data_IF_720485463275
#
_entry.id   IF_720485463275
#
_cell.length_a   1.000
_cell.length_b   1.000
_cell.length_c   1.000
_cell.angle_alpha   90.00
_cell.angle_beta   90.00
_cell.angle_gamma   90.00
#
_symmetry.space_group_name_H-M   'P 1'
#
loop_
_entity.id
_entity.type
_entity.pdbx_description
1 polymer ?
#
# COMPACT_ATOMS: atom_id res chain seq x y z
N UNK A 1 -0.46 -29.57 9.61
CA UNK A 1 1.19 -28.95 10.01
C UNK A 1 1.09 -28.06 9.12
N UNK A 2 1.25 -27.02 10.22
CA UNK A 2 1.73 -25.84 9.37
C UNK A 2 2.60 -24.94 8.28
N UNK A 3 2.61 -24.41 7.31
CA UNK A 3 3.51 -24.19 6.09
C UNK A 3 4.38 -23.75 6.64
N UNK A 4 5.33 -23.68 6.67
CA UNK A 4 6.77 -22.84 7.38
C UNK A 4 6.92 -21.45 6.55
N UNK A 5 6.48 -21.34 5.50
CA UNK A 5 6.58 -20.05 4.42
C UNK A 5 5.58 -19.35 5.09
N UNK A 6 4.10 -19.74 5.04
CA UNK A 6 3.01 -18.79 6.13
C UNK A 6 3.63 -18.40 7.64
N UNK A 7 4.49 -18.73 8.09
CA UNK A 7 4.95 -18.61 9.73
C UNK A 7 5.97 -17.79 9.65
N UNK A 8 6.73 -17.95 8.29
CA UNK A 8 7.68 -16.70 8.07
C UNK A 8 7.15 -15.35 7.52
N UNK A 9 6.47 -15.58 6.77
CA UNK A 9 5.76 -14.40 5.96
C UNK A 9 4.89 -13.44 7.42
N UNK A 10 4.24 -14.58 8.29
CA UNK A 10 3.63 -13.57 9.17
C UNK A 10 4.62 -13.26 10.49
N UNK A 11 6.14 -13.63 10.44
CA UNK A 11 6.68 -13.44 11.58
C UNK A 11 7.62 -12.28 10.94
N UNK A 12 8.24 -11.79 9.70
CA UNK A 12 8.63 -10.98 8.91
C UNK A 12 7.44 -9.98 8.85
N UNK A 13 6.17 -10.24 8.81
CA UNK A 13 4.96 -8.83 9.13
C UNK A 13 5.18 -8.63 10.25
N UNK A 14 5.40 -9.40 11.35
CA UNK A 14 5.17 -8.20 13.10
C UNK A 14 6.47 -7.99 13.18
N UNK A 15 7.48 -8.64 12.87
CA UNK A 15 8.66 -7.72 13.06
C UNK A 15 9.38 -6.65 12.79
N UNK A 16 8.97 -6.52 11.17
CA UNK A 16 8.55 -5.38 10.58
C UNK A 16 7.99 -4.27 11.22
N UNK A 17 6.63 -4.89 11.43
CA UNK A 17 5.68 -3.18 12.39
C UNK A 17 6.38 -3.06 13.17
N UNK A 18 7.14 -3.38 14.31
CA UNK A 18 7.54 -3.05 15.38
C UNK A 18 9.07 -2.22 15.73
N UNK A 19 10.13 -2.25 14.50
CA UNK A 19 10.92 -1.04 13.94
C UNK A 19 10.45 0.15 13.91
N UNK A 20 9.61 0.71 14.52
CA UNK A 20 9.33 2.23 14.55
C UNK A 20 9.98 2.68 15.76
N UNK A 21 10.97 2.36 15.82
CA UNK A 21 12.21 2.80 16.74
C UNK A 21 11.73 4.55 16.68
N UNK A 22 11.72 4.78 18.24
CA UNK A 22 11.30 6.55 18.28
C UNK A 22 12.33 7.48 17.64
N UNK A 23 11.87 8.12 16.93
CA UNK A 23 12.46 9.18 16.08
C UNK A 23 12.15 10.53 17.34
N UNK A 24 13.33 10.55 17.57
CA UNK A 24 13.66 12.05 18.65
C UNK A 24 12.83 12.59 18.00
N UNK A 25 12.05 13.93 18.55
CA UNK A 25 11.95 15.01 17.94
C UNK A 25 12.85 16.06 18.04
N UNK A 26 13.28 16.29 16.85
CA UNK A 26 13.59 17.74 16.65
C UNK A 26 13.02 18.48 15.90
N UNK A 27 12.32 19.78 15.99
CA UNK A 27 11.70 20.57 15.43
C UNK A 27 13.00 21.31 14.69
N UNK A 28 12.91 21.15 12.94
CA UNK A 28 13.26 21.97 12.15
C UNK A 28 12.57 21.96 11.09
N UNK A 29 11.56 23.16 10.84
CA UNK A 29 10.42 23.47 9.95
C UNK A 29 11.33 23.48 8.89
N UNK A 30 11.16 21.90 8.07
CA UNK A 30 11.21 22.00 6.63
C UNK A 30 9.61 21.33 5.85
N UNK A 31 9.31 21.68 5.42
CA UNK A 31 7.31 21.38 5.40
C UNK A 31 7.70 20.57 3.78
N UNK A 32 8.79 19.72 3.64
CA UNK A 32 8.32 18.83 2.33
C UNK A 32 7.47 17.79 2.66
N UNK A 33 6.28 18.40 1.83
CA UNK A 33 5.42 17.42 1.34
C UNK A 33 5.80 16.02 1.05
N UNK A 34 5.26 15.20 2.22
CA UNK A 34 5.57 13.80 1.89
C UNK A 34 4.82 13.47 0.39
N UNK A 35 5.98 13.20 -0.16
CA UNK A 35 5.29 13.00 -1.84
C UNK A 35 4.97 11.52 -1.66
N UNK A 36 3.35 11.68 -2.39
CA UNK A 36 2.03 11.28 -2.43
C UNK A 36 2.33 10.13 -2.79
N UNK A 37 1.91 8.35 -2.91
CA UNK A 37 2.04 7.78 -3.77
C UNK A 37 1.10 7.43 -4.72
N UNK A 38 1.34 7.13 -5.88
CA UNK A 38 0.47 6.53 -6.87
C UNK A 38 -0.55 5.17 -6.68
N UNK A 39 -1.15 4.72 -7.36
CA UNK A 39 -1.28 3.93 -6.93
C UNK A 39 -0.47 2.65 -7.75
N UNK A 40 0.19 3.37 -8.68
CA UNK A 40 0.96 2.62 -9.63
C UNK A 40 2.42 2.55 -8.45
N UNK A 41 2.55 3.16 -7.92
CA UNK A 41 3.98 2.78 -7.10
C UNK A 41 3.20 1.96 -5.95
N UNK A 42 2.49 2.51 -5.07
CA UNK A 42 1.43 1.39 -4.04
C UNK A 42 1.81 -0.36 -4.72
N UNK A 43 1.15 -0.77 -5.98
CA UNK A 43 1.69 -1.76 -6.69
C UNK A 43 3.40 -2.22 -6.65
N UNK A 44 3.47 -1.45 -7.86
CA UNK A 44 5.06 -1.73 -7.56
C UNK A 44 5.87 -2.09 -6.41
N UNK A 45 5.43 -1.76 -5.35
CA UNK A 45 6.33 -1.92 -4.31
C UNK A 45 5.88 -3.42 -3.48
N UNK A 46 4.36 -3.73 -4.00
CA UNK A 46 3.99 -5.46 -3.57
C UNK A 46 5.46 -6.21 -4.56
N UNK A 47 5.94 -5.60 -5.92
CA UNK A 47 6.17 -6.60 -6.59
C UNK A 47 5.26 -7.35 -7.55
N UNK A 48 3.86 -6.82 -7.25
CA UNK A 48 2.82 -7.56 -8.23
C UNK A 48 2.71 -7.00 -9.55
N UNK A 49 2.08 -7.77 -10.49
CA UNK A 49 2.03 -7.26 -11.64
C UNK A 49 0.38 -6.70 -11.37
N UNK A 50 -0.47 -6.23 -12.49
CA UNK A 50 -1.41 -5.45 -12.31
C UNK A 50 -2.47 -6.31 -12.46
N UNK A 51 -2.80 -7.74 -12.97
CA UNK A 51 -3.55 -8.69 -12.29
C UNK A 51 -3.56 -9.17 -11.18
N UNK A 52 -2.25 -9.85 -10.63
CA UNK A 52 -2.28 -10.21 -9.47
C UNK A 52 -2.79 -8.57 -8.06
N UNK A 53 -2.42 -8.32 -8.50
CA UNK A 53 -2.40 -7.11 -7.93
C UNK A 53 -4.08 -6.54 -7.55
N UNK A 54 -4.82 -6.43 -8.48
CA UNK A 54 -6.41 -6.49 -8.86
C UNK A 54 -6.81 -7.55 -7.93
N UNK A 55 -6.43 -8.92 -8.19
CA UNK A 55 -6.97 -10.31 -7.21
C UNK A 55 -6.79 -9.82 -5.76
N UNK A 56 -5.64 -9.57 -5.24
CA UNK A 56 -5.02 -9.36 -4.09
C UNK A 56 -5.77 -8.14 -3.38
N UNK A 57 -5.88 -7.03 -3.70
CA UNK A 57 -7.49 -6.22 -3.51
C UNK A 57 -8.77 -6.07 -3.48
N UNK A 58 -8.81 -7.28 -4.46
CA UNK A 58 -10.39 -7.88 -4.58
C UNK A 58 -10.96 -6.56 -5.26
N UNK A 59 -10.51 -6.47 -6.58
CA UNK A 59 -11.14 -4.82 -7.53
C UNK A 59 -11.02 -6.19 -9.15
N UNK A 60 -11.98 -5.80 -9.86
CA UNK A 60 -11.67 -6.71 -11.06
C UNK A 60 -10.47 -5.58 -11.85
N UNK A 61 -9.81 -6.49 -12.92
CA UNK A 61 -8.67 -6.17 -13.41
C UNK A 61 -8.96 -5.24 -13.90
N UNK A 62 -9.66 -5.32 -15.11
CA UNK A 62 -10.12 -4.00 -15.77
C UNK A 62 -10.59 -2.61 -15.51
N UNK A 63 -10.82 -2.62 -14.01
CA UNK A 63 -11.29 -1.69 -13.22
C UNK A 63 -10.01 -1.12 -12.22
N UNK A 64 -9.13 -1.65 -12.21
CA UNK A 64 -8.11 -1.54 -11.16
C UNK A 64 -7.29 -1.05 -12.63
N UNK A 65 -7.22 -1.60 -13.35
CA UNK A 65 -6.15 -1.26 -14.41
C UNK A 65 -6.42 0.51 -14.87
N UNK A 66 -7.76 0.58 -14.98
CA UNK A 66 -8.69 2.38 -15.44
C UNK A 66 -8.29 2.77 -14.24
N UNK A 67 -8.26 3.00 -13.19
CA UNK A 67 -7.55 3.32 -11.66
C UNK A 67 -6.12 3.90 -12.08
N UNK A 68 -4.97 2.77 -12.68
CA UNK A 68 -4.05 2.81 -12.12
C UNK A 68 -3.20 3.75 -13.47
N UNK A 69 -4.28 3.92 -14.94
CA UNK A 69 -4.04 5.19 -15.78
C UNK A 69 -5.00 5.89 -15.74
N UNK A 70 -5.66 6.57 -14.40
CA UNK A 70 -6.39 7.88 -14.56
C UNK A 70 -7.41 7.59 -15.74
N UNK A 71 -8.13 6.84 -15.64
CA UNK A 71 -9.26 6.67 -17.35
C UNK A 71 -10.29 7.02 -16.12
N UNK A 72 -9.90 6.23 -14.88
CA UNK A 72 -11.65 6.55 -13.84
C UNK A 72 -10.94 6.71 -12.54
N UNK A 73 -12.19 7.52 -12.32
CA UNK A 73 -12.14 7.91 -10.42
C UNK A 73 -12.32 6.95 -9.58
N UNK A 74 -11.12 6.71 -8.90
CA UNK A 74 -11.43 5.72 -7.79
C UNK A 74 -12.60 6.37 -6.59
N UNK A 75 -13.62 5.18 -6.27
CA UNK A 75 -14.27 5.89 -4.95
C UNK A 75 -14.10 5.44 -3.85
N UNK A 76 -13.66 6.56 -3.06
CA UNK A 76 -13.28 6.30 -1.52
C UNK A 76 -13.28 4.99 -0.82
N UNK A 77 -14.16 4.33 -0.87
CA UNK A 77 -14.65 2.89 -0.03
C UNK A 77 -13.37 1.88 -0.96
N UNK A 78 -13.41 2.25 -2.15
CA UNK A 78 -12.18 1.17 -2.98
C UNK A 78 -11.11 1.54 -2.23
N UNK A 79 -10.52 2.59 -2.32
CA UNK A 79 -9.20 3.21 -1.95
C UNK A 79 -8.82 3.51 -0.56
N UNK A 80 -10.05 3.14 0.48
CA UNK A 80 -9.72 2.35 1.96
C UNK A 80 -9.40 0.97 1.89
N UNK A 81 -10.29 -0.05 0.92
CA UNK A 81 -9.39 -1.21 1.13
C UNK A 81 -8.38 -1.93 0.37
N UNK A 82 -7.82 -0.90 -0.47
CA UNK A 82 -6.56 -0.98 -1.19
C UNK A 82 -5.16 -0.93 -0.14
N UNK A 83 -5.61 0.63 0.17
CA UNK A 83 -5.38 1.33 1.54
C UNK A 83 -5.19 0.29 2.73
N UNK A 84 -6.03 -0.32 3.18
CA UNK A 84 -5.77 -1.10 4.78
C UNK A 84 -5.32 -2.50 4.24
N UNK A 85 -5.00 -3.41 2.88
CA UNK A 85 -4.61 -4.63 1.96
C UNK A 85 -3.06 -4.09 2.24
N UNK A 86 -2.34 -2.87 2.15
CA UNK A 86 -0.97 -2.89 1.69
C UNK A 86 -0.34 -2.29 2.78
N UNK A 87 -1.40 -1.53 3.84
CA UNK A 87 -0.91 -1.01 5.10
C UNK A 87 -0.24 0.36 5.09
N UNK A 88 -0.86 1.11 3.95
CA UNK A 88 -0.55 2.28 4.02
C UNK A 88 -1.51 3.30 4.25
N UNK A 89 -1.18 4.38 5.12
CA UNK A 89 -2.47 5.05 4.93
C UNK A 89 -3.39 6.28 4.36
N UNK A 90 -4.47 6.50 3.78
CA UNK A 90 -4.94 6.98 2.56
C UNK A 90 -4.28 8.38 2.23
N UNK A 91 -4.00 9.34 3.46
CA UNK A 91 -3.38 10.75 3.43
C UNK A 91 -1.89 10.62 2.46
N UNK A 92 -1.29 9.59 2.59
CA UNK A 92 -0.28 9.23 1.60
C UNK A 92 -0.57 8.34 0.29
N UNK A 93 -1.74 8.75 -0.32
CA UNK A 93 -2.07 8.36 -1.53
C UNK A 93 -2.40 9.57 -2.03
N UNK A 94 -2.29 9.77 -3.72
CA UNK A 94 -2.09 10.00 -4.98
C UNK A 94 -3.42 9.62 -5.56
N UNK A 95 -4.41 10.23 -5.95
CA UNK A 95 -5.35 9.61 -6.63
C UNK A 95 -6.20 10.95 -7.00
#
# INVERSE_FOLDING_TARGET
MVDLNILLCYYLYTTNYGQRKERKITMENNTQFAKRMTLKEIRMNTGLTQEQFSKFVEIPYNTYKMYENDISKIEIGRLFKICNRVGIPVEEVQI
#
